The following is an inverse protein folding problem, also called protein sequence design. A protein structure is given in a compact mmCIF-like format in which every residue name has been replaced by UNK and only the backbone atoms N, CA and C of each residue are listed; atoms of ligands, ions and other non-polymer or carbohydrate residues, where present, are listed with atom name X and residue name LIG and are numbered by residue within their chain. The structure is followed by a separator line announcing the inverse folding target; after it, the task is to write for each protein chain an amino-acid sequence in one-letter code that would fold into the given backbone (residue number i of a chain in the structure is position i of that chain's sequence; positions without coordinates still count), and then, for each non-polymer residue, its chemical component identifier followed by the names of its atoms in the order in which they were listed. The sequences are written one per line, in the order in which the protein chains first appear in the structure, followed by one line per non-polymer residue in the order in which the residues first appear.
data_IF_110545354491
#
_entry.id   IF_110545354491
#
_cell.length_a   1.000
_cell.length_b   1.000
_cell.length_c   1.000
_cell.angle_alpha   90.00
_cell.angle_beta   90.00
_cell.angle_gamma   90.00
#
_symmetry.space_group_name_H-M   'P 1'
#
loop_
_entity.id
_entity.type
_entity.pdbx_description
1 polymer ?
#
# COMPACT_ATOMS: atom_id res chain seq x y z
N UNK A 1 4.05 -36.46 2.76
CA UNK A 1 4.13 -36.37 2.24
C UNK A 1 4.32 -35.65 1.89
N UNK A 2 3.96 -35.99 1.79
CA UNK A 2 3.84 -36.13 1.09
C UNK A 2 3.62 -35.13 0.99
N UNK A 3 3.12 -34.42 0.25
CA UNK A 3 2.70 -33.67 -0.08
C UNK A 3 2.29 -33.47 -0.56
N UNK A 4 2.67 -33.57 -0.53
CA UNK A 4 2.38 -32.82 -0.92
C UNK A 4 2.16 -32.45 -1.79
N UNK A 5 1.61 -32.95 -2.46
CA UNK A 5 1.88 -32.43 -3.40
C UNK A 5 1.43 -32.56 -3.76
N UNK A 6 1.07 -32.74 -3.68
CA UNK A 6 0.54 -32.89 -4.57
C UNK A 6 0.02 -32.63 -4.59
N UNK A 7 0.28 -32.49 -5.46
CA UNK A 7 -1.54 -32.59 -5.80
C UNK A 7 -1.20 -32.80 -6.90
N UNK A 8 -1.70 -32.96 -6.79
CA UNK A 8 -2.53 -33.29 -7.65
C UNK A 8 -2.89 -33.91 -7.52
N UNK A 9 -3.63 -34.43 -7.49
CA UNK A 9 -4.39 -34.62 -7.47
C UNK A 9 -5.51 -34.63 -8.45
N UNK A 10 -5.77 -35.32 -8.68
CA UNK A 10 -6.63 -35.75 -9.15
C UNK A 10 -7.93 -35.04 -8.83
N UNK A 11 -9.06 -35.78 -9.86
CA UNK A 11 -10.35 -35.06 -9.09
C UNK A 11 -10.57 -34.19 -8.70
N UNK A 12 -9.80 -34.11 -7.32
CA UNK A 12 -9.45 -33.16 -6.67
C UNK A 12 -8.39 -32.03 -7.07
N UNK A 13 -8.44 -31.58 -8.54
CA UNK A 13 -7.45 -30.77 -9.16
C UNK A 13 -8.73 -29.76 -9.30
N UNK A 14 -8.03 -28.28 -8.83
CA UNK A 14 -8.76 -27.44 -8.96
C UNK A 14 -8.84 -26.61 -10.96
N UNK A 15 -10.07 -26.50 -11.36
CA UNK A 15 -9.62 -25.94 -12.75
C UNK A 15 -8.74 -25.00 -12.72
N UNK A 16 -8.13 -24.92 -13.82
CA UNK A 16 -6.90 -23.89 -13.94
C UNK A 16 -7.24 -22.40 -14.16
N UNK A 17 -8.92 -22.79 -14.62
CA UNK A 17 -9.34 -20.96 -14.79
C UNK A 17 -10.08 -20.47 -13.28
N UNK A 18 -10.24 -21.21 -12.59
CA UNK A 18 -10.69 -21.29 -10.83
C UNK A 18 -9.11 -20.98 -10.13
N UNK A 19 -8.43 -21.73 -10.26
CA UNK A 19 -7.11 -21.53 -9.39
C UNK A 19 -6.66 -19.77 -9.81
N UNK A 20 -7.20 -19.53 -11.35
CA UNK A 20 -6.78 -18.26 -12.20
C UNK A 20 -6.94 -17.06 -11.55
N UNK A 21 -8.76 -17.16 -11.17
CA UNK A 21 -9.16 -16.52 -10.51
C UNK A 21 -9.33 -16.71 -8.99
N UNK A 22 -8.89 -17.02 -8.29
CA UNK A 22 -8.70 -17.33 -6.76
C UNK A 22 -6.98 -16.28 -6.70
N UNK A 23 -6.43 -16.93 -7.40
CA UNK A 23 -5.07 -16.00 -7.79
C UNK A 23 -5.13 -14.52 -7.80
N UNK A 24 -6.00 -14.25 -8.79
CA UNK A 24 -5.59 -13.00 -9.25
C UNK A 24 -6.99 -11.94 -7.70
N UNK A 25 -7.83 -12.69 -7.36
CA UNK A 25 -8.78 -12.00 -6.05
C UNK A 25 -7.55 -11.89 -4.85
N UNK A 26 -6.85 -12.67 -4.79
CA UNK A 26 -5.57 -12.87 -3.10
C UNK A 26 -4.54 -11.69 -4.02
N UNK A 27 -4.01 -11.47 -4.90
CA UNK A 27 -3.39 -10.31 -4.96
C UNK A 27 -4.08 -8.72 -5.26
N UNK A 28 -5.17 -8.54 -5.51
CA UNK A 28 -6.32 -7.70 -5.43
C UNK A 28 -6.47 -7.10 -3.49
N UNK A 29 -6.95 -8.10 -3.50
CA UNK A 29 -7.13 -8.25 -1.52
C UNK A 29 -5.66 -7.74 -1.02
N UNK A 30 -4.56 -8.61 -1.47
CA UNK A 30 -3.39 -8.02 -0.73
C UNK A 30 -2.71 -6.47 -1.44
N UNK A 31 -2.85 -6.00 -2.27
CA UNK A 31 -3.26 -4.82 -2.52
C UNK A 31 -4.06 -3.61 -2.15
N UNK A 32 -5.20 -4.15 -1.56
CA UNK A 32 -6.19 -3.52 -0.63
C UNK A 32 -5.56 -3.44 0.90
N UNK A 33 -4.83 -4.39 1.67
CA UNK A 33 -4.43 -4.38 2.46
C UNK A 33 -3.17 -3.69 2.36
N UNK A 34 -2.07 -3.40 2.09
CA UNK A 34 -1.36 -2.66 1.14
C UNK A 34 -1.49 -1.27 0.97
N UNK A 35 -2.78 -0.81 0.88
CA UNK A 35 -2.91 0.46 1.07
C UNK A 35 -3.77 1.18 2.48
N UNK A 36 -4.27 0.41 2.81
CA UNK A 36 -4.74 0.19 4.09
C UNK A 36 -3.37 0.53 5.11
N UNK A 37 -2.16 -0.30 5.03
CA UNK A 37 -0.98 -0.01 5.53
C UNK A 37 -0.91 0.98 5.50
N UNK A 38 -0.61 1.58 4.48
CA UNK A 38 0.13 2.94 4.26
C UNK A 38 -0.63 3.91 5.02
N UNK A 39 -2.37 4.46 5.04
CA UNK A 39 -2.60 4.92 5.21
C UNK A 39 -2.64 4.74 6.79
N UNK A 40 -2.47 3.81 7.15
CA UNK A 40 -2.34 3.92 9.03
C UNK A 40 -0.96 3.98 9.36
N UNK A 41 0.05 3.69 8.83
CA UNK A 41 1.45 4.02 8.84
C UNK A 41 1.70 5.69 8.63
N UNK A 42 1.16 6.11 8.39
CA UNK A 42 1.58 8.16 8.17
C UNK A 42 1.65 8.38 9.08
N UNK A 43 1.13 8.73 10.21
CA UNK A 43 1.32 8.86 11.61
C UNK A 43 2.75 8.59 12.25
N UNK A 44 2.89 7.18 12.11
CA UNK A 44 4.13 6.90 12.46
C UNK A 44 5.38 6.94 11.51
N UNK A 45 5.21 7.41 10.51
CA UNK A 45 6.38 7.74 9.62
C UNK A 45 6.57 9.15 9.80
N UNK A 46 5.73 9.99 9.85
CA UNK A 46 6.05 11.27 9.73
C UNK A 46 6.03 11.92 11.03
N UNK A 47 5.51 11.61 11.58
CA UNK A 47 5.05 11.84 12.83
C UNK A 47 4.02 12.64 13.63
N UNK A 48 3.58 13.08 14.75
CA UNK A 48 2.39 13.30 15.17
C UNK A 48 2.59 15.22 14.94
N UNK A 49 3.08 15.48 14.82
CA UNK A 49 3.41 16.91 14.24
C UNK A 49 2.61 17.07 12.71
N UNK A 50 3.34 16.67 12.20
CA UNK A 50 2.87 16.47 10.69
C UNK A 50 1.32 15.66 10.90
N UNK A 51 1.01 14.80 11.22
CA UNK A 51 -0.18 14.16 11.67
C UNK A 51 -1.26 14.95 12.06
N UNK A 52 -1.01 15.83 12.80
CA UNK A 52 -2.02 16.77 13.50
C UNK A 52 -2.42 18.13 11.90
N UNK A 53 -1.57 17.69 11.54
CA UNK A 53 -1.98 18.77 10.29
C UNK A 53 -2.05 18.25 8.91
N UNK A 54 -2.57 17.08 9.30
CA UNK A 54 -2.81 16.23 8.03
C UNK A 54 -4.62 15.84 7.98
N UNK A 55 -5.53 16.56 6.77
CA UNK A 55 -6.72 16.27 7.52
C UNK A 55 -7.00 15.05 6.45
N UNK A 56 -6.52 14.67 5.26
CA UNK A 56 -7.29 13.69 4.81
C UNK A 56 -5.82 12.60 3.81
N UNK A 57 -5.89 11.46 4.30
CA UNK A 57 -4.75 10.42 3.72
C UNK A 57 -5.48 9.32 2.42
N UNK A 58 -5.29 8.93 1.72
CA UNK A 58 -5.73 8.05 0.78
C UNK A 58 -4.82 7.37 -0.49
N UNK A 59 -4.58 6.27 -0.32
CA UNK A 59 -4.06 6.16 -1.59
C UNK A 59 -4.75 5.39 -3.09
N UNK A 60 -4.86 5.83 -4.08
CA UNK A 60 -5.17 5.47 -5.56
C UNK A 60 -4.15 5.12 -6.33
N UNK A 61 -4.26 4.05 -7.13
CA UNK A 61 -3.01 3.78 -8.11
C UNK A 61 -2.04 3.61 -8.03
N UNK A 62 -1.39 3.90 -6.66
CA UNK A 62 -0.51 3.87 -6.56
C UNK A 62 0.39 5.35 -5.88
N UNK A 63 -0.49 6.01 -6.41
CA UNK A 63 -0.56 7.28 -5.86
C UNK A 63 -1.08 7.56 -4.14
N UNK A 64 0.02 8.34 -3.73
CA UNK A 64 -0.45 8.59 -1.87
C UNK A 64 -0.52 9.93 -2.19
N UNK A 65 -2.34 10.62 -1.96
CA UNK A 65 -2.90 11.43 -1.40
C UNK A 65 -2.74 11.97 -0.69
N UNK A 66 -2.15 13.27 0.49
CA UNK A 66 -2.35 13.43 1.27
C UNK A 66 -2.62 15.34 1.26
N UNK A 67 -3.90 15.33 1.96
CA UNK A 67 -4.21 16.73 2.37
C UNK A 67 -4.09 17.58 3.64
N UNK A 68 -3.17 18.50 3.20
CA UNK A 68 -2.34 19.23 4.16
C UNK A 68 -3.26 20.52 4.81
N UNK A 69 -3.51 20.74 6.27
CA UNK A 69 -3.95 22.30 6.73
C UNK A 69 -2.67 23.10 6.66
N UNK A 70 -1.68 23.06 6.63
CA UNK A 70 -0.02 24.11 6.44
C UNK A 70 0.47 24.30 5.39
N UNK A 71 0.21 25.22 4.85
CA UNK A 71 0.64 25.34 3.67
C UNK A 71 2.39 25.72 3.78
N UNK A 72 2.81 26.13 4.48
CA UNK A 72 4.21 25.53 5.30
C UNK A 72 4.69 24.76 5.02
N UNK A 73 4.16 23.61 5.47
CA UNK A 73 4.38 22.09 5.69
C UNK A 73 4.25 21.22 4.16
N UNK A 74 3.14 21.96 3.90
CA UNK A 74 2.54 21.51 2.21
C UNK A 74 3.91 21.90 1.61
N UNK A 75 4.45 23.17 1.79
CA UNK A 75 5.49 23.28 0.57
C UNK A 75 7.28 22.79 1.63
N UNK A 76 7.67 22.48 2.38
CA UNK A 76 8.55 21.58 3.00
C UNK A 76 8.50 20.15 2.29
N UNK A 77 7.27 19.12 2.76
CA UNK A 77 6.78 18.11 2.18
C UNK A 77 6.88 17.97 0.81
N UNK A 78 6.35 18.84 -0.10
CA UNK A 78 6.75 19.07 -1.32
C UNK A 78 8.27 19.02 -1.97
N UNK A 79 8.89 19.20 -1.60
CA UNK A 79 10.34 19.37 -1.59
C UNK A 79 11.49 18.07 -1.37
N UNK A 80 11.05 17.11 -0.72
CA UNK A 80 10.92 16.14 0.46
C UNK A 80 10.16 15.27 -0.27
N UNK A 81 9.32 15.32 -1.20
CA UNK A 81 7.80 14.04 -1.83
C UNK A 81 8.85 12.50 -1.98
N UNK A 82 10.02 12.57 -2.91
CA UNK A 82 10.66 11.07 -2.89
C UNK A 82 11.14 10.91 -1.70
N UNK A 83 11.31 11.54 -0.97
CA UNK A 83 11.89 10.91 0.28
C UNK A 83 10.93 10.64 1.24
N UNK A 84 9.70 10.85 1.52
CA UNK A 84 8.38 10.85 2.14
C UNK A 84 7.77 9.45 1.12
N UNK A 85 7.73 8.94 -0.41
CA UNK A 85 7.71 7.64 -0.59
C UNK A 85 8.52 6.97 -0.09
N UNK A 86 10.00 7.15 -0.42
CA UNK A 86 10.53 6.29 0.19
C UNK A 86 10.59 5.40 1.67
N UNK A 87 10.19 6.62 2.57
CA UNK A 87 9.92 6.67 4.17
C UNK A 87 9.01 5.32 3.99
N UNK A 88 7.73 5.66 3.27
CA UNK A 88 6.56 4.95 3.47
C UNK A 88 6.41 3.45 2.96
N UNK A 89 7.12 3.43 2.17
CA UNK A 89 7.73 2.15 0.94
C UNK A 89 8.15 1.10 2.16
N UNK A 90 9.22 1.48 2.69
CA UNK A 90 10.25 1.00 3.84
C UNK A 90 9.41 0.66 4.94
N UNK A 91 8.77 1.14 5.61
CA UNK A 91 7.68 0.42 6.77
C UNK A 91 6.68 -0.04 6.17
N UNK A 92 6.20 -0.27 4.34
CA UNK A 92 5.14 -1.33 4.32
C UNK A 92 5.92 -2.59 3.75
N UNK A 93 6.78 -2.27 3.79
CA UNK A 93 8.07 -3.56 3.19
C UNK A 93 8.16 -3.73 1.67
N UNK A 94 7.32 -2.96 0.72
CA UNK A 94 7.54 -2.99 -0.89
C UNK A 94 6.78 -1.56 -1.41
N UNK A 95 7.21 -1.82 -2.46
CA UNK A 95 6.92 -0.69 -3.47
C UNK A 95 5.36 -0.71 -3.73
N UNK A 96 4.71 0.19 -2.97
CA UNK A 96 3.27 0.78 -2.85
C UNK A 96 2.73 1.70 -3.75
N UNK A 97 3.40 2.68 -2.84
CA UNK A 97 3.31 4.13 -3.09
C UNK A 97 4.73 4.64 -4.08
N UNK A 98 4.13 4.96 -5.11
CA UNK A 98 4.71 5.29 -6.30
C UNK A 98 4.85 7.04 -6.80
N UNK A 99 4.18 7.52 -6.10
CA UNK A 99 4.29 9.29 -6.36
C UNK A 99 3.26 10.14 -5.41
N UNK A 100 4.19 10.61 -4.78
CA UNK A 100 2.95 11.30 -3.65
C UNK A 100 2.67 12.56 -4.22
N UNK A 101 1.26 12.72 -3.68
CA UNK A 101 0.87 14.48 -4.06
C UNK A 101 0.36 14.76 -2.79
N UNK A 102 0.57 16.13 -2.56
CA UNK A 102 0.35 17.01 -1.45
C UNK A 102 -0.74 18.29 -1.95
N UNK A 103 -1.84 17.78 -1.68
CA UNK A 103 -3.09 18.78 -1.73
C UNK A 103 -3.29 20.05 -0.69
#
# INVERSE_FOLDING_TARGET
MKKPSTPTRTGDIIPLKEGLEALVRAYRLQGKLNEVTVVSSWERVMGKAVALKTQEVYVNKGRLFVRLSSAPLKHELLMAKTRVAELINAEVGETVVKEVIFL
#
